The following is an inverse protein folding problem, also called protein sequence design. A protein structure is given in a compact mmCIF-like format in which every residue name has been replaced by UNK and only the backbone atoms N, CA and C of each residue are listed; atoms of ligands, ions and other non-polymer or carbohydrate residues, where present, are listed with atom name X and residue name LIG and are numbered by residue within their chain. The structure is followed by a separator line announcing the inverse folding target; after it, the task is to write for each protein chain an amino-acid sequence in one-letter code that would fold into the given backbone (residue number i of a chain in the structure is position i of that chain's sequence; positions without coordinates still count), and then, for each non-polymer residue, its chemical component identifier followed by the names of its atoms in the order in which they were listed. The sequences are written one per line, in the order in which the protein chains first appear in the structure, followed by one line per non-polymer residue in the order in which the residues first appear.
data_IF_739657312070
#
_entry.id   IF_739657312070
#
_cell.length_a   1.000
_cell.length_b   1.000
_cell.length_c   1.000
_cell.angle_alpha   90.00
_cell.angle_beta   90.00
_cell.angle_gamma   90.00
#
_symmetry.space_group_name_H-M   'P 1'
#
loop_
_entity.id
_entity.type
_entity.pdbx_description
1 polymer ?
#
# COMPACT_ATOMS: atom_id res chain seq x y z
N UNK A 1 10.26 -28.83 12.51
CA UNK A 1 9.43 -28.47 12.97
C UNK A 1 9.25 -27.42 11.68
N UNK A 2 8.54 -27.63 10.78
CA UNK A 2 7.74 -26.93 9.69
C UNK A 2 6.80 -27.16 10.12
N UNK A 3 6.01 -26.08 11.41
CA UNK A 3 5.24 -26.10 11.92
C UNK A 3 4.34 -24.64 10.79
N UNK A 4 3.00 -25.20 10.10
CA UNK A 4 2.68 -24.32 9.14
C UNK A 4 2.88 -22.66 9.53
N UNK A 5 4.07 -22.54 8.82
CA UNK A 5 3.92 -20.65 8.72
C UNK A 5 2.64 -20.34 8.03
N UNK A 6 1.86 -19.58 9.03
CA UNK A 6 0.87 -18.65 8.61
C UNK A 6 1.23 -17.40 7.88
N UNK A 7 2.28 -17.07 7.93
CA UNK A 7 2.67 -15.89 7.00
C UNK A 7 3.03 -16.42 5.59
N UNK A 8 3.60 -18.13 5.16
CA UNK A 8 3.21 -18.12 3.94
C UNK A 8 1.92 -18.29 3.02
N UNK A 9 0.71 -18.83 4.25
CA UNK A 9 -0.44 -19.18 3.44
C UNK A 9 -0.89 -17.47 3.26
N UNK A 10 -0.34 -16.49 4.03
CA UNK A 10 -0.87 -15.10 3.81
C UNK A 10 -0.45 -14.75 2.43
N UNK A 11 0.97 -15.09 2.51
CA UNK A 11 1.68 -14.44 1.21
C UNK A 11 1.11 -15.68 -0.50
N UNK A 12 0.62 -16.34 0.08
CA UNK A 12 0.21 -17.48 -1.40
C UNK A 12 -1.31 -16.91 -1.46
N UNK A 13 -2.25 -16.58 -0.67
CA UNK A 13 -3.16 -15.32 -0.43
C UNK A 13 -3.15 -14.03 -1.31
N UNK A 14 -2.28 -13.07 -0.87
CA UNK A 14 -2.07 -11.87 -1.49
C UNK A 14 -1.55 -12.21 -3.17
N UNK A 15 -0.78 -13.27 -3.59
CA UNK A 15 -0.56 -14.17 -4.84
C UNK A 15 -1.88 -13.97 -5.66
N UNK A 16 -2.31 -15.09 -5.07
CA UNK A 16 -3.73 -15.41 -5.54
C UNK A 16 -4.44 -14.06 -6.32
N UNK A 17 -4.80 -13.07 -5.14
CA UNK A 17 -5.51 -12.04 -5.66
C UNK A 17 -4.75 -11.17 -6.26
N UNK A 18 -3.90 -11.18 -6.97
CA UNK A 18 -3.14 -10.43 -7.48
C UNK A 18 -3.41 -10.79 -9.24
N UNK A 19 -3.02 -12.05 -9.14
CA UNK A 19 -3.58 -12.57 -10.75
C UNK A 19 -4.59 -12.25 -11.21
N UNK A 20 -5.93 -11.80 -10.50
CA UNK A 20 -6.96 -11.09 -10.71
C UNK A 20 -7.27 -9.89 -11.60
N UNK A 21 -6.34 -9.47 -11.22
CA UNK A 21 -5.94 -7.63 -11.97
C UNK A 21 -5.85 -8.08 -13.45
N UNK A 22 -7.21 -7.89 -14.52
CA UNK A 22 -7.12 -8.10 -15.89
C UNK A 22 -6.36 -7.14 -16.51
N UNK A 23 -6.51 -6.25 -16.33
CA UNK A 23 -5.78 -5.02 -17.12
C UNK A 23 -4.86 -3.58 -16.74
N UNK A 24 -3.89 -3.98 -15.83
CA UNK A 24 -2.90 -2.89 -15.62
C UNK A 24 -2.56 -1.07 -16.35
N UNK A 25 -2.93 -1.36 -17.25
CA UNK A 25 -3.00 -0.18 -18.42
C UNK A 25 -3.82 0.75 -18.26
N UNK A 26 -4.45 0.38 -17.78
CA UNK A 26 -5.76 1.40 -17.33
C UNK A 26 -5.92 2.08 -16.34
N UNK A 27 -4.94 1.92 -15.34
CA UNK A 27 -5.05 2.88 -14.21
C UNK A 27 -4.32 3.61 -14.47
N UNK A 28 -4.54 5.04 -13.58
CA UNK A 28 -3.91 6.63 -13.38
C UNK A 28 -2.77 6.16 -12.99
N UNK A 29 -1.72 6.63 -13.85
CA UNK A 29 -0.28 6.61 -13.82
C UNK A 29 0.12 6.96 -12.23
N UNK A 30 -0.15 7.81 -11.60
CA UNK A 30 0.22 8.17 -10.07
C UNK A 30 -0.56 7.70 -9.30
N UNK A 31 -1.90 7.32 -9.14
CA UNK A 31 -2.49 6.74 -8.21
C UNK A 31 -1.79 4.91 -8.13
N UNK A 32 -1.98 4.50 -9.64
CA UNK A 32 -1.30 3.49 -9.72
C UNK A 32 0.17 3.30 -9.01
N UNK A 33 1.23 3.96 -8.95
CA UNK A 33 2.01 3.86 -8.69
C UNK A 33 2.03 3.92 -6.98
N UNK A 34 0.86 4.60 -6.09
CA UNK A 34 1.03 3.97 -4.86
C UNK A 34 0.60 2.90 -4.68
N UNK A 35 -0.55 1.90 -5.23
CA UNK A 35 -1.53 1.16 -5.23
C UNK A 35 -0.03 0.23 -5.33
N UNK A 36 0.97 0.00 -6.17
CA UNK A 36 1.97 -1.07 -6.41
C UNK A 36 2.98 -0.16 -5.02
N UNK A 37 3.11 0.83 -4.96
CA UNK A 37 3.89 0.80 -3.66
C UNK A 37 3.48 0.08 -2.30
N UNK A 38 2.13 0.36 -2.17
CA UNK A 38 1.71 0.20 -1.07
C UNK A 38 1.79 -2.01 -1.14
N UNK A 39 1.36 -2.21 -2.45
CA UNK A 39 1.59 -3.93 -2.36
C UNK A 39 3.11 -4.58 -1.98
N UNK A 40 4.10 -3.42 -2.33
CA UNK A 40 5.43 -3.59 -2.37
C UNK A 40 5.92 -3.85 -1.11
N UNK A 41 5.50 -2.77 0.10
CA UNK A 41 5.17 -2.59 0.98
C UNK A 41 4.48 -4.11 1.75
N UNK A 42 3.49 -4.31 1.30
CA UNK A 42 3.03 -5.57 2.19
C UNK A 42 3.30 -7.07 1.87
N UNK A 43 3.89 -6.71 0.50
CA UNK A 43 4.61 -8.02 0.42
C UNK A 43 5.80 -8.61 0.92
N UNK A 44 6.24 -7.32 0.94
CA UNK A 44 8.03 -7.20 2.18
C UNK A 44 7.47 -7.41 3.58
N UNK A 45 6.28 -6.66 4.05
CA UNK A 45 5.93 -6.55 5.67
C UNK A 45 6.14 -8.39 5.59
N UNK A 46 5.05 -8.90 5.34
CA UNK A 46 4.44 -10.49 4.98
C UNK A 46 5.80 -11.45 4.95
N UNK A 47 6.79 -10.83 4.08
CA UNK A 47 7.59 -12.09 3.56
C UNK A 47 9.00 -11.99 4.57
N UNK A 48 8.93 -10.73 5.47
CA UNK A 48 9.70 -10.69 6.98
C UNK A 48 9.78 -11.95 8.35
N UNK A 49 8.46 -12.06 7.67
CA UNK A 49 7.66 -13.35 8.81
C UNK A 49 7.90 -14.81 8.20
N UNK A 50 7.38 -14.71 6.65
CA UNK A 50 7.91 -15.66 6.26
C UNK A 50 8.81 -16.14 5.86
N UNK A 51 10.06 -15.52 5.72
CA UNK A 51 11.61 -15.74 5.23
C UNK A 51 12.35 -15.29 6.08
N UNK A 52 13.85 -15.89 5.87
CA UNK A 52 15.36 -14.87 6.80
C UNK A 52 15.12 -14.09 6.22
N UNK A 53 15.38 -12.33 6.43
CA UNK A 53 15.57 -11.02 6.46
C UNK A 53 16.47 -11.17 5.30
N UNK A 54 17.78 -11.71 5.32
CA UNK A 54 18.77 -12.27 4.42
C UNK A 54 18.32 -13.21 3.53
N UNK A 55 17.18 -13.69 3.21
CA UNK A 55 16.55 -14.62 1.93
C UNK A 55 17.08 -13.57 0.42
N UNK A 56 16.83 -13.87 -0.48
CA UNK A 56 17.29 -13.29 -1.69
C UNK A 56 16.23 -12.88 -2.49
N UNK A 57 14.82 -13.32 -1.94
CA UNK A 57 13.27 -12.55 -1.75
C UNK A 57 13.56 -11.36 -1.20
N UNK A 58 14.13 -11.24 0.30
CA UNK A 58 13.78 -10.14 1.37
C UNK A 58 15.21 -9.13 0.22
N UNK A 59 15.86 -9.45 0.43
CA UNK A 59 16.91 -8.48 -0.46
C UNK A 59 16.69 -7.79 -1.02
N UNK A 60 16.25 -8.49 -2.56
CA UNK A 60 15.51 -8.33 -3.89
C UNK A 60 14.64 -6.66 -3.62
N UNK A 61 13.98 -7.25 -2.76
CA UNK A 61 12.50 -6.51 -2.05
C UNK A 61 13.23 -5.29 -2.04
N UNK A 62 13.62 -5.68 -0.67
CA UNK A 62 14.14 -3.95 -0.12
C UNK A 62 15.03 -3.20 -1.45
N UNK A 63 15.80 -3.60 -1.94
CA UNK A 63 16.53 -2.86 -3.33
C UNK A 63 15.35 -2.35 -4.26
N UNK A 64 14.55 -2.96 -4.75
CA UNK A 64 13.13 -2.55 -5.08
C UNK A 64 12.85 -1.20 -4.50
N UNK A 65 12.23 -1.47 -2.97
CA UNK A 65 11.59 -0.91 -1.98
C UNK A 65 12.84 0.45 -2.16
N UNK A 66 13.55 0.62 -1.93
CA UNK A 66 14.77 1.99 -2.14
C UNK A 66 14.55 2.81 -3.21
N UNK A 67 14.74 2.21 -4.62
CA UNK A 67 14.17 2.53 -5.54
C UNK A 67 12.65 3.26 -5.60
N UNK A 68 11.92 2.74 -5.12
CA UNK A 68 10.44 3.26 -4.80
C UNK A 68 10.57 4.68 -4.22
N UNK A 69 11.28 4.25 -3.46
CA UNK A 69 11.25 5.15 -2.41
C UNK A 69 11.85 6.92 -3.00
N UNK A 70 12.91 6.34 -3.93
CA UNK A 70 13.43 7.67 -4.47
C UNK A 70 12.12 8.19 -5.42
N UNK A 71 11.52 7.13 -6.06
CA UNK A 71 10.66 8.01 -6.83
C UNK A 71 9.51 8.69 -6.34
N UNK A 72 9.14 8.40 -5.24
CA UNK A 72 8.21 8.93 -4.55
C UNK A 72 8.57 9.90 -4.09
N UNK A 73 9.43 11.05 -4.30
CA UNK A 73 10.00 12.54 -3.95
C UNK A 73 9.81 12.56 -4.81
N UNK A 74 9.55 12.50 -6.27
CA UNK A 74 9.48 13.48 -7.47
C UNK A 74 8.45 13.68 -7.93
N UNK A 75 8.65 15.13 -8.58
CA UNK A 75 7.35 15.46 -9.06
C UNK A 75 6.14 15.69 -8.52
N UNK A 76 5.42 14.94 -8.86
CA UNK A 76 3.57 14.83 -9.09
C UNK A 76 3.28 14.08 -7.75
N UNK A 77 4.39 13.15 -7.99
CA UNK A 77 4.46 12.02 -6.49
C UNK A 77 4.61 12.04 -5.15
N UNK A 78 5.51 13.18 -5.12
CA UNK A 78 6.13 14.20 -3.78
C UNK A 78 4.13 14.64 -3.49
N UNK A 79 3.66 14.61 -3.64
CA UNK A 79 2.23 15.56 -3.65
C UNK A 79 1.42 14.73 -2.90
N UNK A 80 1.55 13.30 -3.06
CA UNK A 80 0.29 12.37 -2.69
C UNK A 80 0.06 12.06 -0.79
N UNK A 81 0.93 12.60 -0.36
CA UNK A 81 0.36 13.23 1.12
C UNK A 81 -0.31 13.84 1.79
N UNK A 82 0.00 14.93 1.00
CA UNK A 82 -1.10 16.83 0.77
C UNK A 82 -2.59 15.97 -0.05
N UNK A 83 -2.05 15.16 -1.07
CA UNK A 83 -3.67 14.52 -1.49
C UNK A 83 -4.50 14.21 -0.66
N UNK A 84 -4.16 12.97 -0.01
CA UNK A 84 -4.66 12.23 1.22
C UNK A 84 -5.45 13.04 2.24
N UNK A 85 -4.42 13.96 2.59
CA UNK A 85 -5.10 14.70 3.56
C UNK A 85 -6.25 15.84 3.31
N UNK A 86 -6.20 16.73 2.21
CA UNK A 86 -7.20 17.24 1.21
C UNK A 86 -8.18 15.94 0.85
N UNK A 87 -8.14 15.01 0.27
CA UNK A 87 -9.07 14.60 0.54
C UNK A 87 -9.72 13.45 1.30
N UNK A 88 -9.21 13.56 3.00
CA UNK A 88 -10.07 13.12 3.97
C UNK A 88 -10.87 14.76 4.55
N UNK A 89 -10.33 16.27 4.86
CA UNK A 89 -11.23 17.16 5.03
C UNK A 89 -11.80 17.76 3.69
N UNK A 90 -11.56 17.56 2.48
CA UNK A 90 -13.10 17.74 1.42
C UNK A 90 -13.66 16.87 0.70
N UNK A 91 -13.45 15.41 0.58
CA UNK A 91 -14.00 14.50 -0.04
C UNK A 91 -14.17 13.05 0.89
N UNK A 92 -14.70 13.05 2.50
CA UNK A 92 -13.80 12.04 2.85
C UNK A 92 -14.55 10.97 2.53
N UNK A 93 -16.05 10.39 1.43
CA UNK A 93 -16.39 9.33 1.26
C UNK A 93 -15.43 8.98 -0.16
N UNK A 94 -14.68 9.86 -0.55
CA UNK A 94 -13.43 9.38 -1.34
C UNK A 94 -12.23 8.60 -0.84
N UNK A 95 -11.97 9.53 0.42
CA UNK A 95 -11.09 9.27 0.94
C UNK A 95 -11.33 7.77 1.40
N UNK A 96 -12.39 7.27 2.44
CA UNK A 96 -13.01 6.59 2.71
C UNK A 96 -12.96 5.09 1.64
N UNK A 97 -12.25 5.18 1.04
CA UNK A 97 -12.50 4.04 -0.43
C UNK A 97 -10.79 3.31 -0.47
N UNK A 98 -9.88 4.37 0.31
CA UNK A 98 -9.16 3.51 0.25
C UNK A 98 -8.24 2.83 1.40
N UNK A 99 -7.48 1.94 1.26
CA UNK A 99 -7.49 0.92 2.22
C UNK A 99 -7.10 1.57 3.93
N UNK A 100 -7.35 1.44 4.69
CA UNK A 100 -7.79 1.52 6.00
C UNK A 100 -6.06 1.74 6.19
N UNK A 101 -5.37 0.56 6.32
CA UNK A 101 -3.57 0.66 6.76
C UNK A 101 -3.01 2.00 5.80
N UNK A 102 -3.33 2.28 4.84
CA UNK A 102 -2.73 3.32 3.58
C UNK A 102 -3.62 4.83 4.33
N UNK A 103 -4.80 5.06 4.47
CA UNK A 103 -5.28 6.20 5.50
C UNK A 103 -4.23 6.50 6.51
N UNK A 104 -4.21 5.18 7.31
CA UNK A 104 -3.32 5.94 8.16
C UNK A 104 -2.20 6.04 8.23
N UNK A 105 -1.26 5.11 7.23
CA UNK A 105 -0.03 5.53 7.28
C UNK A 105 -0.06 7.08 6.03
N UNK A 106 -0.41 7.47 5.86
CA UNK A 106 -0.82 8.99 5.36
C UNK A 106 -1.55 10.22 5.83
N UNK A 107 -1.94 9.66 7.44
CA UNK A 107 -2.90 10.86 8.25
C UNK A 107 -1.59 10.87 9.05
N UNK A 108 -0.90 12.67 9.06
CA UNK A 108 0.03 13.13 9.83
C UNK A 108 -0.10 12.81 11.52
N UNK A 109 -1.27 12.57 11.69
CA UNK A 109 -1.74 12.39 13.18
C UNK A 109 -1.96 10.63 13.73
N UNK A 110 -1.83 9.87 12.58
CA UNK A 110 -1.52 8.39 13.10
C UNK A 110 -0.01 8.50 12.91
N UNK A 111 0.06 7.27 14.41
CA UNK A 111 1.48 6.78 14.55
C UNK A 111 1.97 5.61 13.09
N UNK A 112 1.07 4.96 12.32
CA UNK A 112 1.16 3.98 11.47
C UNK A 112 2.15 4.64 10.74
N UNK A 113 3.11 3.90 9.93
CA UNK A 113 4.23 3.92 8.85
C UNK A 113 5.48 3.14 8.02
N UNK A 114 5.37 3.25 7.35
CA UNK A 114 6.67 2.16 6.57
C UNK A 114 7.97 2.91 7.27
N UNK A 115 8.56 1.35 8.06
CA UNK A 115 10.00 1.94 8.95
C UNK A 115 10.36 0.66 8.39
N UNK A 116 11.73 1.12 7.57
CA UNK A 116 12.46 -0.08 6.89
C UNK A 116 12.09 -0.83 6.02
N UNK A 117 11.19 0.18 5.46
CA UNK A 117 10.12 -0.56 4.61
C UNK A 117 8.86 -1.44 4.46
N UNK A 118 8.85 -1.87 6.11
CA UNK A 118 7.91 -2.60 6.63
C UNK A 118 6.66 -1.95 7.37
N UNK A 119 5.37 -2.46 7.14
CA UNK A 119 4.62 -0.93 7.61
C UNK A 119 4.06 -2.14 9.16
N UNK A 120 3.97 -0.84 10.00
CA UNK A 120 4.13 -0.85 11.27
C UNK A 120 2.89 0.05 11.74
N UNK A 121 2.05 -0.09 12.39
CA UNK A 121 0.89 0.09 13.11
C UNK A 121 1.10 0.81 14.28
N UNK A 122 1.37 0.38 15.20
CA UNK A 122 2.04 0.88 16.08
C UNK A 122 3.86 0.51 16.71
N UNK A 123 4.77 1.98 16.81
CA UNK A 123 5.53 1.84 16.80
C UNK A 123 6.21 0.81 18.23
N UNK A 124 5.41 1.48 19.12
CA UNK A 124 5.70 0.91 20.43
C UNK A 124 5.15 -0.79 20.40
N UNK A 125 4.29 -1.47 19.93
CA UNK A 125 3.69 -2.24 20.12
C UNK A 125 5.82 -3.22 19.51
N UNK A 126 5.66 -4.27 20.30
CA UNK A 126 7.06 -4.87 20.11
C UNK A 126 6.73 -6.58 19.09
N UNK A 127 4.94 -6.46 19.66
CA UNK A 127 4.62 -7.80 19.04
C UNK A 127 4.83 -8.17 17.26
N UNK A 128 4.81 -8.98 16.81
CA UNK A 128 4.84 -9.59 15.10
C UNK A 128 3.21 -9.22 14.74
N UNK A 129 2.99 -8.27 13.48
CA UNK A 129 1.95 -8.39 13.30
C UNK A 129 1.09 -9.37 13.05
N UNK A 130 -0.12 -10.10 13.49
CA UNK A 130 -0.88 -10.97 13.23
C UNK A 130 -1.28 -11.44 11.72
N UNK A 131 -1.09 -12.70 11.57
CA UNK A 131 -1.31 -12.81 10.08
C UNK A 131 -2.90 -12.84 9.84
N UNK A 132 -3.68 -12.62 10.69
CA UNK A 132 -5.24 -12.07 10.56
C UNK A 132 -5.23 -10.73 9.72
N UNK A 133 -4.79 -10.06 10.55
CA UNK A 133 -4.34 -8.39 9.85
C UNK A 133 -3.71 -8.49 8.50
N UNK A 134 -2.66 -8.49 8.28
CA UNK A 134 -2.54 -8.70 6.66
C UNK A 134 -3.50 -9.72 5.87
N UNK A 135 -4.52 -10.66 6.20
CA UNK A 135 -5.20 -10.81 5.36
C UNK A 135 -6.18 -9.60 5.18
N UNK A 136 -6.78 -9.10 6.68
CA UNK A 136 -7.33 -7.46 5.79
C UNK A 136 -6.72 -7.03 4.92
N UNK A 137 -5.42 -6.28 5.31
CA UNK A 137 -4.74 -5.58 4.68
C UNK A 137 -4.92 -6.03 3.14
N UNK A 138 -4.29 -7.33 2.93
CA UNK A 138 -4.63 -8.05 1.64
C UNK A 138 -6.16 -7.86 0.80
N UNK A 139 -7.52 -7.97 1.83
CA UNK A 139 -8.69 -7.50 1.28
C UNK A 139 -8.88 -6.32 1.19
N UNK A 140 -8.54 -5.19 1.81
CA UNK A 140 -8.46 -3.90 1.69
C UNK A 140 -7.76 -3.47 0.09
N UNK A 141 -6.71 -3.67 0.31
CA UNK A 141 -6.12 -3.39 -1.32
C UNK A 141 -6.50 -4.02 -2.43
N UNK A 142 -6.98 -5.08 -2.27
CA UNK A 142 -8.11 -5.88 -3.40
C UNK A 142 -9.37 -5.77 -3.51
N UNK A 143 -9.99 -4.79 -2.63
CA UNK A 143 -11.56 -4.07 -2.89
C UNK A 143 -11.78 -3.46 -4.22
N UNK A 144 -12.89 -3.79 -4.31
CA UNK A 144 -13.34 -3.46 -5.43
C UNK A 144 -13.44 -1.98 -5.72
N UNK A 145 -14.05 -0.89 -5.01
CA UNK A 145 -14.60 0.03 -4.30
C UNK A 145 -12.83 0.99 -4.61
N UNK A 146 -11.86 0.10 -4.13
CA UNK A 146 -11.21 0.75 -4.30
C UNK A 146 -10.27 0.76 -5.52
N UNK A 147 -10.05 -0.49 -6.16
CA UNK A 147 -9.39 -0.78 -7.42
C UNK A 147 -10.50 -0.10 -8.34
N UNK A 148 -11.58 0.19 -8.60
CA UNK A 148 -12.01 1.42 -9.53
C UNK A 148 -12.17 2.72 -9.03
N UNK A 149 -11.18 3.20 -8.03
CA UNK A 149 -10.83 4.33 -7.83
C UNK A 149 -9.92 5.07 -8.60
N UNK A 150 -8.57 3.78 -8.41
CA UNK A 150 -7.35 4.12 -9.49
C UNK A 150 -7.75 3.65 -10.74
N UNK A 151 -8.65 4.20 -11.38
CA UNK A 151 -8.29 3.77 -12.94
C UNK A 151 -8.45 5.20 -13.67
N UNK A 152 -7.87 5.07 -14.24
CA UNK A 152 -8.62 6.55 -15.55
C UNK A 152 -9.59 6.85 -15.68
N UNK A 153 -9.90 8.27 -15.51
CA UNK A 153 -11.26 9.11 -15.41
C UNK A 153 -12.26 8.15 -14.49
N UNK A 154 -11.94 7.84 -13.62
CA UNK A 154 -12.43 7.55 -12.22
C UNK A 154 -12.76 8.94 -11.53
N UNK A 155 -13.86 9.42 -10.83
CA UNK A 155 -13.99 10.65 -10.11
C UNK A 155 -12.46 10.85 -8.82
N UNK A 156 -12.21 9.62 -8.30
CA UNK A 156 -10.77 10.02 -7.53
C UNK A 156 -9.14 10.53 -8.93
N UNK A 157 -9.25 9.93 -9.70
CA UNK A 157 -8.36 10.74 -10.67
C UNK A 157 -8.62 11.86 -11.49
N UNK A 158 -10.04 12.39 -11.42
CA UNK A 158 -10.83 13.83 -11.03
C UNK A 158 -10.14 14.77 -10.31
N UNK A 159 -10.07 13.71 -9.37
CA UNK A 159 -10.08 14.63 -7.61
C UNK A 159 -8.57 15.16 -7.77
N UNK A 160 -7.81 13.69 -7.96
CA UNK A 160 -6.67 13.98 -7.83
C UNK A 160 -5.87 15.35 -8.87
N UNK A 161 -6.27 15.07 -10.11
CA UNK A 161 -6.21 16.58 -10.93
C UNK A 161 -6.42 17.45 -10.72
N UNK A 162 -7.56 17.99 -9.87
CA UNK A 162 -8.18 19.16 -9.39
C UNK A 162 -7.02 19.76 -8.31
N UNK A 163 -6.74 18.63 -7.21
CA UNK A 163 -5.61 18.91 -6.59
C UNK A 163 -4.48 19.53 -6.71
N UNK A 164 -4.13 18.87 -7.89
CA UNK A 164 -2.51 19.03 -8.19
C UNK A 164 -2.42 20.01 -9.25
N UNK A 165 -3.72 20.92 -9.48
CA UNK A 165 -4.08 22.43 -10.45
C UNK A 165 -4.35 22.98 -9.13
N UNK A 166 -4.50 22.86 -7.85
CA UNK A 166 -4.31 23.68 -7.29
C UNK A 166 -3.34 24.50 -6.35
N UNK A 167 -2.23 23.69 -7.12
CA UNK A 167 -0.81 23.38 -5.85
C UNK A 167 0.56 24.38 -6.97
#
# INVERSE_FOLDING_TARGET
MLENNEYEKVLETFYDKSLILENMSDFHPDLSFWFFDAMAHLDYSISLFAYNADSPRNLLSREYLKYRKDQSMQDRLSCFDGFMNWLLENHPGEYEKFPLFLQKIHDPNDMASYRSFRIVLDPNDKKPTPPAVFRVMIDEIFDKAYLASIYNGSNMAQLYTQYMNQR
#
